data_IF_660224449137
#
_entry.id   IF_660224449137
#
_cell.length_a   1.000
_cell.length_b   1.000
_cell.length_c   1.000
_cell.angle_alpha   90.00
_cell.angle_beta   90.00
_cell.angle_gamma   90.00
#
_symmetry.space_group_name_H-M   'P 1'
#
loop_
_entity.id
_entity.type
_entity.pdbx_description
1 polymer ?
#
# COMPACT_ATOMS: atom_id res chain seq x y z
N UNK A 1 -13.55 -3.93 14.73
CA UNK A 1 -13.54 -4.57 13.72
C UNK A 1 -11.80 -4.52 13.45
N UNK A 2 -11.57 -5.47 13.24
CA UNK A 2 -9.92 -5.29 13.11
C UNK A 2 -8.91 -6.03 11.49
N UNK A 3 -9.01 -5.42 10.64
CA UNK A 3 -9.11 -5.09 9.03
C UNK A 3 -7.58 -4.89 8.83
N UNK A 4 -6.75 -4.79 9.87
CA UNK A 4 -5.41 -4.10 9.58
C UNK A 4 -4.47 -4.92 10.32
N UNK A 5 -3.64 -5.21 9.85
CA UNK A 5 -2.29 -5.96 9.54
C UNK A 5 -1.71 -5.71 9.63
N UNK A 6 -0.61 -5.29 10.95
CA UNK A 6 1.01 -4.67 10.66
C UNK A 6 1.99 -5.65 11.21
N UNK A 7 2.34 -6.46 10.72
CA UNK A 7 3.55 -7.33 11.43
C UNK A 7 4.85 -6.97 11.75
N UNK A 8 5.51 -5.54 11.33
CA UNK A 8 6.15 -5.19 11.90
C UNK A 8 5.51 -3.66 12.30
N UNK A 9 6.55 -2.70 12.91
CA UNK A 9 6.33 -1.22 13.08
C UNK A 9 7.63 -0.88 12.54
N UNK A 10 7.68 0.50 12.45
CA UNK A 10 8.95 1.53 12.26
C UNK A 10 9.02 1.46 10.65
N UNK A 11 9.98 2.54 10.47
CA UNK A 11 9.48 2.28 8.20
C UNK A 11 11.25 3.55 8.24
N UNK A 12 11.84 3.38 7.21
CA UNK A 12 12.98 4.45 6.50
C UNK A 12 12.01 5.14 5.33
N UNK A 13 12.14 6.53 5.32
CA UNK A 13 12.19 7.24 4.38
C UNK A 13 12.81 7.22 3.54
N UNK A 14 12.12 6.97 2.04
CA UNK A 14 12.17 6.54 1.17
C UNK A 14 12.34 7.74 -0.11
N UNK A 15 11.51 8.66 0.09
CA UNK A 15 11.46 9.25 -1.46
C UNK A 15 10.19 10.57 -0.34
N UNK A 16 9.53 11.68 -1.05
CA UNK A 16 9.23 13.08 -0.78
C UNK A 16 7.82 12.62 -0.21
N UNK A 17 7.34 11.63 -0.91
CA UNK A 17 5.94 11.27 0.37
C UNK A 17 6.06 10.79 1.38
N UNK A 18 7.26 10.67 2.29
CA UNK A 18 7.41 10.12 3.39
C UNK A 18 7.83 11.44 4.36
N UNK A 19 7.71 12.69 3.58
CA UNK A 19 8.33 13.54 4.31
C UNK A 19 7.29 14.03 5.48
N UNK A 20 6.23 13.77 5.44
CA UNK A 20 5.74 14.48 6.33
C UNK A 20 4.36 12.92 6.74
N UNK A 21 4.47 11.55 6.86
CA UNK A 21 4.45 10.24 6.94
C UNK A 21 3.23 10.94 8.33
N UNK A 22 2.34 10.34 8.30
CA UNK A 22 1.61 10.12 9.79
C UNK A 22 1.99 8.94 10.66
N UNK A 23 2.50 8.04 10.23
CA UNK A 23 3.21 6.84 11.14
C UNK A 23 4.15 7.69 12.25
N UNK A 24 5.26 8.75 11.50
CA UNK A 24 5.85 9.73 11.97
C UNK A 24 5.74 10.69 13.17
N UNK A 25 4.61 11.13 12.24
CA UNK A 25 3.69 12.27 13.56
C UNK A 25 3.33 11.63 14.64
N UNK A 26 2.51 10.35 14.42
CA UNK A 26 1.80 9.83 15.34
C UNK A 26 2.69 8.96 16.16
N UNK A 27 3.66 8.74 16.04
CA UNK A 27 4.85 7.59 17.08
C UNK A 27 6.07 8.67 17.90
N UNK A 28 5.99 10.35 17.58
CA UNK A 28 6.36 11.69 17.91
C UNK A 28 5.51 12.06 19.09
N UNK A 29 4.25 11.56 19.04
CA UNK A 29 3.22 12.15 20.14
C UNK A 29 3.32 11.25 21.28
N UNK A 30 4.30 9.99 21.26
CA UNK A 30 4.80 8.97 22.03
C UNK A 30 5.81 8.58 22.56
N UNK A 31 6.82 9.64 22.20
CA UNK A 31 7.99 9.27 21.79
C UNK A 31 8.60 7.92 21.28
N UNK A 32 8.26 7.55 20.51
CA UNK A 32 8.31 6.44 19.81
C UNK A 32 9.25 6.64 18.54
N UNK A 33 10.40 6.28 18.65
CA UNK A 33 11.48 5.55 17.43
C UNK A 33 11.01 5.07 16.29
N UNK A 34 10.05 5.81 15.22
CA UNK A 34 9.46 5.21 13.88
C UNK A 34 10.38 4.86 13.16
N UNK A 35 12.05 4.78 13.06
CA UNK A 35 13.13 4.35 12.48
C UNK A 35 13.26 2.95 13.22
N UNK A 36 13.05 2.68 14.65
CA UNK A 36 13.72 1.29 14.90
C UNK A 36 12.04 0.23 14.23
N UNK A 37 13.02 -0.67 13.84
CA UNK A 37 12.32 -1.49 13.36
C UNK A 37 11.85 -3.03 13.91
N UNK A 38 10.86 -2.57 14.22
CA UNK A 38 10.45 -4.39 15.89
C UNK A 38 9.41 -5.10 15.16
N UNK A 39 9.35 -6.53 15.32
CA UNK A 39 8.15 -7.20 14.84
C UNK A 39 7.03 -6.70 15.91
N UNK A 40 5.71 -7.11 15.59
CA UNK A 40 4.98 -6.53 16.49
C UNK A 40 4.15 -7.98 17.16
N UNK A 41 3.39 -7.22 18.65
CA UNK A 41 2.82 -8.82 19.14
C UNK A 41 1.81 -9.20 18.60
N UNK A 42 1.20 -8.37 17.43
CA UNK A 42 0.34 -8.88 16.64
C UNK A 42 0.39 -9.87 15.03
N UNK A 43 1.91 -10.26 15.64
CA UNK A 43 2.54 -10.78 14.25
C UNK A 43 2.11 -11.66 13.78
N UNK A 44 1.22 -12.60 14.57
CA UNK A 44 0.83 -13.95 13.76
C UNK A 44 -0.56 -13.75 13.50
N UNK A 45 -1.89 -12.80 13.90
CA UNK A 45 -2.25 -12.51 14.31
C UNK A 45 -3.65 -12.93 12.72
N UNK A 46 -3.12 -12.99 11.23
CA UNK A 46 -3.49 -14.02 10.53
C UNK A 46 -4.16 -15.07 10.48
N UNK A 47 -2.74 -15.96 10.92
CA UNK A 47 -3.25 -17.22 11.61
C UNK A 47 -3.64 -17.89 12.86
N UNK A 48 -4.06 -16.60 13.72
CA UNK A 48 -4.54 -17.38 14.77
C UNK A 48 -5.80 -17.76 14.63
N UNK A 49 -5.95 -19.11 15.59
CA UNK A 49 -7.60 -19.80 15.75
C UNK A 49 -7.90 -19.55 16.86
N UNK A 50 -9.29 -19.75 16.95
CA UNK A 50 -10.66 -20.24 18.55
C UNK A 50 -9.93 -21.25 18.21
N UNK A 51 -10.55 -22.08 19.99
CA UNK A 51 -10.69 -23.97 20.02
C UNK A 51 -10.94 -24.22 18.98
N UNK A 52 -12.36 -24.17 18.56
CA UNK A 52 -13.05 -24.52 17.24
C UNK A 52 -12.79 -24.39 16.04
N UNK A 53 -11.62 -23.65 15.47
CA UNK A 53 -10.55 -23.99 14.53
C UNK A 53 -10.95 -22.89 13.72
N UNK A 54 -11.91 -21.86 13.98
CA UNK A 54 -12.11 -20.15 13.08
C UNK A 54 -11.06 -19.32 13.59
N UNK A 55 -10.69 -18.55 12.46
CA UNK A 55 -10.04 -17.46 12.46
C UNK A 55 -10.01 -16.35 13.36
N UNK A 56 -9.71 -15.94 14.24
CA UNK A 56 -9.89 -14.70 15.47
C UNK A 56 -9.57 -13.10 14.04
N UNK A 57 -8.75 -13.24 13.42
CA UNK A 57 -9.02 -12.37 12.24
C UNK A 57 -9.86 -12.57 11.39
N UNK A 58 -11.03 -12.12 11.34
CA UNK A 58 -12.42 -11.83 9.96
C UNK A 58 -12.67 -10.15 9.94
N UNK A 59 -12.14 -10.09 9.04
CA UNK A 59 -11.98 -8.61 8.24
C UNK A 59 -13.48 -8.14 7.75
N UNK A 60 -14.29 -6.97 7.68
CA UNK A 60 -15.37 -6.63 7.05
C UNK A 60 -15.08 -6.32 5.54
N UNK A 61 -15.23 -6.82 4.71
CA UNK A 61 -15.30 -6.97 3.37
C UNK A 61 -13.85 -7.85 2.64
N UNK A 62 -13.58 -8.73 3.62
CA UNK A 62 -12.71 -9.83 3.47
C UNK A 62 -10.99 -9.00 2.78
N UNK A 63 -10.88 -7.69 3.14
CA UNK A 63 -9.47 -7.18 3.28
C UNK A 63 -8.96 -7.23 4.18
N UNK A 64 -7.54 -7.25 4.68
CA UNK A 64 -6.71 -7.09 5.16
C UNK A 64 -5.92 -6.29 4.50
N UNK A 65 -5.74 -4.77 5.54
CA UNK A 65 -4.96 -4.06 4.86
C UNK A 65 -3.38 -3.67 6.14
N UNK A 66 -2.52 -4.65 4.97
CA UNK A 66 -1.04 -4.82 5.17
C UNK A 66 0.02 -4.16 5.78
N UNK A 67 0.44 -3.76 6.83
CA UNK A 67 1.49 -3.30 7.17
C UNK A 67 1.64 -1.60 6.94
N UNK A 68 0.74 -0.79 7.33
CA UNK A 68 -0.02 0.13 7.08
C UNK A 68 1.26 1.24 8.46
N UNK A 69 1.89 0.51 9.16
CA UNK A 69 2.40 1.54 9.98
C UNK A 69 4.14 0.98 9.66
N UNK A 70 4.14 0.58 8.06
CA UNK A 70 5.27 0.32 7.76
C UNK A 70 5.70 0.44 6.37
N UNK A 71 6.62 -0.44 5.59
CA UNK A 71 6.63 -0.92 4.20
C UNK A 71 6.37 -2.55 4.19
N UNK A 72 5.99 -3.21 3.72
CA UNK A 72 5.72 -4.69 3.68
C UNK A 72 7.09 -5.12 2.76
N UNK A 73 7.91 -4.06 1.59
CA UNK A 73 9.33 -4.64 1.33
C UNK A 73 10.50 -4.05 2.07
N UNK A 74 9.92 -3.60 3.26
CA UNK A 74 11.43 -3.07 4.33
C UNK A 74 12.25 -3.97 4.40
N UNK A 75 13.53 -3.42 4.28
CA UNK A 75 14.67 -4.35 4.41
C UNK A 75 14.99 -4.76 5.41
N UNK A 76 15.07 -4.31 6.77
CA UNK A 76 14.77 -4.48 8.03
C UNK A 76 14.17 -5.66 8.18
N UNK A 77 12.99 -5.87 7.66
CA UNK A 77 11.54 -6.77 8.08
C UNK A 77 12.09 -8.60 7.20
N UNK A 78 13.68 -7.94 6.00
CA UNK A 78 13.51 -9.71 5.29
C UNK A 78 13.40 -10.70 5.93
N UNK A 79 14.02 -10.91 7.38
CA UNK A 79 13.96 -11.90 8.26
C UNK A 79 13.11 -11.96 8.80
N UNK A 80 11.42 -11.47 8.64
CA UNK A 80 10.45 -11.93 8.88
C UNK A 80 9.08 -12.32 7.87
N UNK A 81 9.71 -12.16 6.50
CA UNK A 81 8.69 -11.95 5.37
C UNK A 81 8.60 -13.67 5.06
N UNK A 82 9.24 -14.33 5.23
CA UNK A 82 8.66 -15.65 5.13
C UNK A 82 7.64 -15.90 5.83
N UNK A 83 7.76 -15.80 6.79
CA UNK A 83 6.81 -16.36 7.94
C UNK A 83 5.11 -15.51 7.67
N UNK A 84 5.42 -14.19 7.33
CA UNK A 84 4.15 -13.85 6.23
C UNK A 84 3.75 -14.26 5.06
N UNK A 85 4.87 -14.51 4.45
CA UNK A 85 3.91 -15.51 3.26
C UNK A 85 3.29 -16.38 3.32
N UNK A 86 3.92 -17.31 4.25
CA UNK A 86 3.11 -18.61 4.89
C UNK A 86 1.89 -17.99 5.46
N UNK A 87 1.55 -17.04 6.17
CA UNK A 87 0.17 -16.82 6.57
C UNK A 87 -0.52 -16.16 5.83
N UNK A 88 -0.07 -15.59 4.68
CA UNK A 88 -1.24 -15.44 3.16
C UNK A 88 -1.69 -16.43 2.88
N UNK A 89 -0.69 -17.20 2.55
CA UNK A 89 -1.02 -18.74 1.84
C UNK A 89 -1.78 -20.05 2.34
N UNK A 90 -2.03 -19.11 3.76
CA UNK A 90 -3.20 -20.06 4.85
C UNK A 90 -4.21 -19.36 4.85
N UNK A 91 -4.80 -18.17 3.88
CA UNK A 91 -5.57 -17.58 3.85
C UNK A 91 -6.75 -16.99 2.67
N UNK A 92 -6.68 -17.81 2.02
CA UNK A 92 -7.54 -18.23 0.54
C UNK A 92 -8.79 -17.38 0.84
N UNK A 93 -9.02 -17.22 2.04
CA UNK A 93 -10.64 -16.33 2.12
C UNK A 93 -10.52 -14.87 2.37
N UNK A 94 -9.47 -14.77 2.35
CA UNK A 94 -9.42 -13.23 2.26
C UNK A 94 -8.23 -12.38 1.51
N UNK A 95 -8.15 -10.89 1.10
CA UNK A 95 -7.24 -10.43 0.51
C UNK A 95 -6.50 -9.50 1.30
N UNK A 96 -5.20 -9.74 1.13
CA UNK A 96 -4.07 -9.14 1.66
C UNK A 96 -3.64 -7.65 0.62
N UNK A 97 -4.15 -6.34 1.05
CA UNK A 97 -3.59 -5.64 0.38
C UNK A 97 -2.87 -4.71 0.97
N UNK A 98 -1.46 -4.82 0.26
CA UNK A 98 -0.45 -4.23 0.23
C UNK A 98 -0.07 -2.68 -0.28
N UNK A 99 0.30 -2.37 0.60
CA UNK A 99 0.62 -0.35 0.09
C UNK A 99 2.79 -0.25 0.26
N UNK A 100 2.95 -0.13 -0.70
CA UNK A 100 4.27 -0.27 -0.97
C UNK A 100 4.88 1.07 -1.88
N UNK A 101 6.23 1.59 -1.28
CA UNK A 101 6.86 2.80 -2.15
C UNK A 101 7.98 2.03 -2.48
N UNK A 102 8.52 0.45 -1.95
CA UNK A 102 9.49 -0.16 -2.36
C UNK A 102 9.70 -1.22 -3.83
N UNK A 103 8.71 -1.48 -4.75
CA UNK A 103 8.30 -2.08 -5.85
C UNK A 103 9.82 -2.53 -6.19
N UNK A 104 10.52 -1.87 -6.34
CA UNK A 104 12.08 -2.18 -6.53
C UNK A 104 12.40 -3.14 -5.87
N UNK A 105 11.81 -3.65 -4.87
CA UNK A 105 12.65 -5.11 -4.00
C UNK A 105 11.99 -5.83 -3.97
N UNK A 106 10.69 -6.02 -5.31
CA UNK A 106 10.02 -7.30 -5.30
C UNK A 106 10.30 -8.22 -5.65
N UNK A 107 11.21 -8.38 -6.49
CA UNK A 107 11.93 -10.08 -7.08
C UNK A 107 12.10 -10.36 -5.77
N UNK A 108 12.78 -9.55 -4.68
CA UNK A 108 14.01 -10.08 -3.49
C UNK A 108 13.03 -10.35 -2.46
N UNK A 109 11.77 -10.18 -2.52
CA UNK A 109 11.24 -9.68 -1.74
C UNK A 109 9.40 -11.22 -1.54
N UNK A 110 9.32 -11.39 -2.75
CA UNK A 110 8.66 -12.75 -2.66
C UNK A 110 9.28 -13.86 -2.44
N UNK A 111 8.39 -14.80 -2.42
CA UNK A 111 8.85 -16.41 -2.06
C UNK A 111 8.39 -17.10 -3.33
N UNK A 112 9.61 -18.30 -3.18
CA UNK A 112 9.78 -18.91 -4.19
C UNK A 112 8.77 -19.39 -4.83
N UNK A 113 7.58 -19.99 -4.40
CA UNK A 113 6.39 -20.15 -5.19
C UNK A 113 5.84 -19.31 -5.49
N UNK A 114 6.00 -17.99 -5.55
CA UNK A 114 5.20 -17.04 -6.35
C UNK A 114 4.82 -17.67 -6.93
N UNK A 115 5.32 -17.85 -8.64
CA UNK A 115 4.56 -17.64 -9.57
C UNK A 115 4.33 -16.96 -10.29
N UNK A 116 2.77 -16.51 -11.16
CA UNK A 116 2.12 -15.63 -11.72
C UNK A 116 1.83 -14.72 -10.32
N UNK A 117 1.67 -15.19 -9.11
CA UNK A 117 1.17 -13.92 -8.13
C UNK A 117 0.36 -14.92 -7.31
N UNK A 118 0.07 -14.76 -6.44
CA UNK A 118 -1.19 -15.19 -5.43
C UNK A 118 -2.82 -14.48 -5.43
N UNK A 119 -3.74 -15.36 -5.55
CA UNK A 119 -4.91 -14.48 -5.93
C UNK A 119 -5.79 -14.06 -4.95
N UNK A 120 -5.07 -13.96 -3.44
CA UNK A 120 -4.99 -13.41 -2.18
C UNK A 120 -4.61 -12.31 -1.76
N UNK A 121 -3.24 -11.87 -2.87
CA UNK A 121 -2.33 -10.36 -2.81
C UNK A 121 -3.13 -9.48 -3.62
N UNK A 122 -3.51 -8.44 -3.06
CA UNK A 122 -3.45 -7.32 -3.67
C UNK A 122 -2.38 -5.99 -3.70
N UNK A 123 -1.36 -5.53 -4.41
CA UNK A 123 -0.06 -5.25 -4.74
C UNK A 123 -0.64 -3.24 -4.97
N UNK A 124 -0.54 -2.30 -4.22
CA UNK A 124 -1.16 -1.01 -4.22
C UNK A 124 0.62 -0.21 -4.53
N UNK A 125 1.03 0.26 -5.47
CA UNK A 125 2.51 0.87 -5.83
C UNK A 125 2.29 2.44 -5.80
N UNK A 126 2.76 3.14 -4.56
CA UNK A 126 2.62 4.42 -4.36
C UNK A 126 3.47 5.52 -5.51
N UNK A 127 2.78 6.21 -5.95
CA UNK A 127 3.70 7.62 -6.71
C UNK A 127 3.38 8.74 -6.52
N UNK A 128 3.86 9.59 -5.42
CA UNK A 128 3.30 10.79 -5.05
C UNK A 128 3.74 12.13 -6.51
N UNK A 129 4.65 11.74 -7.17
CA UNK A 129 4.90 12.43 -8.02
C UNK A 129 5.53 11.93 -9.29
N UNK A 130 5.94 12.42 -10.36
CA UNK A 130 6.06 12.16 -11.93
C UNK A 130 7.84 10.97 -11.99
N UNK A 131 8.17 11.23 -11.13
CA UNK A 131 9.75 10.93 -10.82
C UNK A 131 9.42 9.59 -10.03
N UNK A 132 8.48 9.39 -9.27
CA UNK A 132 8.57 8.46 -8.43
C UNK A 132 7.52 7.22 -9.61
N UNK A 133 6.89 7.92 -10.00
CA UNK A 133 5.93 7.53 -11.28
C UNK A 133 6.97 6.45 -12.19
N UNK A 134 7.41 7.25 -13.16
CA UNK A 134 8.96 6.64 -13.82
C UNK A 134 9.46 5.47 -12.95
N UNK A 135 9.89 5.89 -12.39
CA UNK A 135 11.02 5.04 -11.53
C UNK A 135 10.15 3.90 -11.10
N UNK A 136 8.88 3.83 -10.31
CA UNK A 136 8.11 2.60 -9.97
C UNK A 136 7.14 2.13 -11.27
N UNK A 137 6.70 2.31 -11.58
CA UNK A 137 5.33 1.89 -12.36
C UNK A 137 6.14 0.96 -13.71
N UNK A 138 7.18 0.77 -14.36
CA UNK A 138 7.72 0.00 -15.23
C UNK A 138 7.65 -1.46 -14.59
N UNK A 139 9.02 -0.96 -13.06
CA UNK A 139 8.49 -2.31 -12.29
C UNK A 139 7.56 -2.78 -11.98
N UNK A 140 6.81 -1.70 -11.72
CA UNK A 140 5.76 -2.65 -11.20
C UNK A 140 4.89 -3.37 -12.42
N UNK A 141 4.64 -2.82 -13.60
CA UNK A 141 3.32 -3.46 -14.38
C UNK A 141 4.21 -5.10 -14.75
N UNK A 142 5.91 -4.63 -14.87
CA UNK A 142 6.44 -5.93 -15.46
C UNK A 142 6.62 -7.13 -14.23
N UNK A 143 6.40 -6.83 -13.02
CA UNK A 143 5.91 -7.47 -11.87
C UNK A 143 4.94 -8.76 -12.22
N UNK A 144 5.08 -10.28 -11.84
CA UNK A 144 4.31 -11.01 -11.64
C UNK A 144 3.23 -10.51 -10.82
N UNK A 145 2.65 -9.77 -10.73
CA UNK A 145 1.28 -9.68 -9.36
C UNK A 145 0.26 -9.62 -10.54
N UNK A 146 -1.03 -10.16 -9.52
CA UNK A 146 -2.39 -10.64 -10.54
C UNK A 146 -3.24 -9.23 -10.32
N UNK A 147 -2.95 -8.89 -8.45
CA UNK A 147 -4.06 -7.34 -8.53
C UNK A 147 -2.94 -6.40 -8.47
N UNK A 148 -3.46 -5.46 -9.48
CA UNK A 148 -2.26 -4.27 -9.07
C UNK A 148 -3.45 -2.87 -9.09
N UNK A 149 -3.03 -1.95 -8.16
CA UNK A 149 -3.56 -0.86 -8.50
C UNK A 149 -2.22 0.39 -7.72
N UNK A 150 -2.65 1.43 -8.49
CA UNK A 150 -1.64 2.92 -8.19
C UNK A 150 -2.01 3.48 -7.14
N UNK A 151 -1.27 4.35 -6.74
CA UNK A 151 -1.84 4.96 -5.45
C UNK A 151 -0.73 6.75 -5.68
N UNK A 152 -1.91 7.42 -6.11
CA UNK A 152 -0.91 8.75 -5.59
C UNK A 152 -1.31 9.55 -4.22
N UNK A 153 -1.10 8.58 -2.99
CA UNK A 153 -1.53 9.29 -2.04
C UNK A 153 0.09 9.36 -1.24
N UNK A 154 0.21 10.27 -1.14
CA UNK A 154 0.14 11.70 -1.03
C UNK A 154 0.51 12.03 -2.43
N UNK A 155 -0.34 13.07 -3.01
CA UNK A 155 -0.12 13.35 -4.51
C UNK A 155 0.51 14.95 -4.25
N UNK A 156 1.56 15.09 -5.15
CA UNK A 156 2.21 16.57 -4.47
C UNK A 156 3.18 17.26 -5.56
N UNK A 157 2.48 16.62 -6.74
CA UNK A 157 2.60 17.70 -8.14
C UNK A 157 1.59 16.65 -9.52
N UNK A 158 1.03 17.75 -10.74
CA UNK A 158 0.82 17.04 -11.58
C UNK A 158 1.57 15.69 -11.95
N UNK A 159 0.86 14.41 -12.30
CA UNK A 159 1.47 12.98 -12.86
C UNK A 159 0.71 13.07 -13.90
N UNK A 160 1.25 12.90 -15.35
CA UNK A 160 1.28 11.63 -16.37
C UNK A 160 1.20 10.07 -16.11
N UNK A 161 -0.06 9.53 -16.29
CA UNK A 161 0.20 8.01 -15.39
C UNK A 161 -0.29 7.42 -17.18
N UNK A 162 -0.76 8.29 -18.14
CA UNK A 162 -0.96 7.59 -19.58
C UNK A 162 -0.07 6.61 -19.69
N UNK A 163 1.41 6.87 -20.12
CA UNK A 163 2.05 5.79 -20.25
C UNK A 163 1.89 4.13 -19.38
N UNK A 164 1.30 4.90 -18.61
CA UNK A 164 1.16 3.07 -17.13
C UNK A 164 -0.61 2.82 -16.73
N UNK A 165 -0.88 3.09 -17.85
CA UNK A 165 -2.54 2.73 -17.12
C UNK A 165 -2.74 1.70 -18.21
N UNK A 166 -2.19 0.60 -18.17
CA UNK A 166 -2.91 -0.56 -18.97
C UNK A 166 -4.19 -1.25 -18.18
N UNK A 167 -5.31 -1.03 -18.90
CA UNK A 167 -6.79 -1.65 -17.81
C UNK A 167 -6.61 -3.25 -17.75
N UNK A 168 -5.77 -4.06 -18.40
CA UNK A 168 -5.33 -5.52 -18.96
C UNK A 168 -4.57 -5.83 -17.36
N UNK A 169 -3.83 -4.70 -16.59
CA UNK A 169 -2.67 -5.00 -15.28
C UNK A 169 -3.91 -4.20 -14.15
N UNK A 170 -4.14 -3.04 -14.50
CA UNK A 170 -3.87 -2.07 -13.82
C UNK A 170 -5.78 -1.85 -13.03
N UNK A 171 -5.96 -2.33 -11.90
CA UNK A 171 -7.62 -2.78 -11.54
C UNK A 171 -8.03 -1.21 -11.00
N UNK A 172 -7.42 -0.16 -10.34
CA UNK A 172 -7.86 0.86 -9.72
C UNK A 172 -6.66 1.97 -9.60
N UNK A 173 -6.96 3.48 -9.38
CA UNK A 173 -6.29 4.57 -9.39
C UNK A 173 -6.48 4.98 -8.27
N UNK A 174 -5.74 5.35 -6.75
CA UNK A 174 -6.79 5.93 -5.72
C UNK A 174 -5.89 7.10 -5.75
N UNK A 175 -6.19 8.58 -5.50
CA UNK A 175 -5.87 9.74 -5.75
C UNK A 175 -6.17 10.85 -4.22
N UNK A 176 -5.08 11.18 -3.69
CA UNK A 176 -5.15 11.59 -2.06
C UNK A 176 -4.84 13.40 -1.65
N UNK A 177 -4.67 13.64 -1.33
CA UNK A 177 -3.63 14.67 -0.64
C UNK A 177 -2.91 14.32 0.67
N UNK A 178 -2.10 14.90 0.84
CA UNK A 178 -1.36 14.81 2.45
C UNK A 178 -2.11 15.41 3.51
N UNK A 179 -2.05 14.21 4.55
CA UNK A 179 -3.35 14.46 5.69
C UNK A 179 -2.05 15.15 7.07
N UNK A 180 -2.74 15.74 7.34
CA UNK A 180 -2.57 16.25 9.52
C UNK A 180 -2.09 18.23 8.76
N UNK A 181 -1.27 18.49 9.67
CA UNK A 181 -1.09 19.72 9.97
C UNK A 181 0.05 20.29 9.29
N UNK A 182 0.77 19.87 8.79
CA UNK A 182 1.82 20.17 8.12
C UNK A 182 1.52 19.31 6.54
N UNK A 183 0.67 19.31 6.22
CA UNK A 183 -0.24 18.99 4.60
C UNK A 183 0.88 19.61 3.45
N UNK A 184 1.33 18.93 2.39
CA UNK A 184 1.28 19.88 1.77
C UNK A 184 -0.08 20.19 1.17
N UNK A 185 0.02 21.51 0.16
CA UNK A 185 -0.96 22.04 -0.70
C UNK A 185 -1.29 20.24 -1.86
N UNK A 186 -2.65 19.87 -2.58
CA UNK A 186 -2.46 19.10 -3.14
C UNK A 186 -3.72 19.72 -4.33
N UNK A 187 -3.72 20.50 -5.55
CA UNK A 187 -4.16 21.24 -6.42
C UNK A 187 -4.97 19.97 -7.21
N UNK A 188 -6.18 20.70 -6.47
CA UNK A 188 -7.48 19.66 -7.60
C UNK A 188 -7.48 19.56 -8.99
N UNK A 189 -6.82 20.20 -9.57
CA UNK A 189 -6.53 20.22 -11.06
C UNK A 189 -5.64 18.85 -11.59
N UNK A 190 -4.93 18.48 -10.51
CA UNK A 190 -4.13 17.03 -10.25
C UNK A 190 -4.79 15.98 -10.68
N UNK A 191 -5.44 16.13 -9.45
CA UNK A 191 -6.70 15.06 -9.45
C UNK A 191 -7.79 15.02 -10.96
N UNK A 192 -8.08 15.54 -11.33
CA UNK A 192 -8.99 15.98 -12.38
C UNK A 192 -7.93 15.00 -13.30
N UNK A 193 -7.12 15.42 -13.65
CA UNK A 193 -5.95 15.13 -14.99
C UNK A 193 -6.15 13.87 -14.14
N UNK A 194 -5.59 13.35 -13.40
CA UNK A 194 -5.79 11.80 -13.35
C UNK A 194 -7.06 10.98 -13.84
N UNK A 195 -7.55 11.50 -13.00
CA UNK A 195 -9.02 11.03 -13.08
C UNK A 195 -9.48 11.17 -14.78
N UNK A 196 -9.03 11.99 -15.23
CA UNK A 196 -9.32 11.90 -17.22
C UNK A 196 -8.78 11.11 -17.57
N UNK A 197 -7.56 11.17 -17.39
CA UNK A 197 -6.18 9.93 -18.02
C UNK A 197 -7.01 8.25 -17.76
N UNK A 198 -7.53 8.56 -16.38
CA UNK A 198 -7.94 6.74 -16.29
C UNK A 198 -9.44 6.48 -17.03
N UNK A 199 -10.15 7.74 -17.32
CA UNK A 199 -11.74 7.40 -18.08
C UNK A 199 -10.99 7.24 -19.31
N UNK A 200 -10.07 8.05 -20.19
CA UNK A 200 -9.43 7.60 -21.19
C UNK A 200 -9.03 6.19 -22.09
N UNK A 201 -8.25 5.97 -20.54
CA UNK A 201 -7.97 4.39 -20.54
C UNK A 201 -9.07 3.31 -20.05
N UNK A 202 -10.63 3.70 -20.14
CA UNK A 202 -11.50 3.00 -19.52
C UNK A 202 -11.10 1.93 -18.19
N UNK A 203 -10.23 2.90 -17.51
CA UNK A 203 -10.55 2.47 -16.16
C UNK A 203 -11.41 3.27 -14.97
N UNK A 204 -11.65 2.33 -14.03
CA UNK A 204 -12.48 3.18 -12.90
C UNK A 204 -11.70 4.07 -11.93
N UNK A 205 -12.04 5.03 -11.84
CA UNK A 205 -11.48 5.81 -10.42
C UNK A 205 -12.83 6.29 -9.38
N UNK A 206 -12.02 6.12 -7.87
CA UNK A 206 -13.41 6.27 -7.21
C UNK A 206 -12.38 7.27 -5.97
N UNK A 207 -13.14 8.75 -5.88
CA UNK A 207 -12.24 10.07 -4.80
C UNK A 207 -12.97 9.14 -4.00
N UNK A 208 -11.19 9.87 -3.05
CA UNK A 208 -11.15 9.27 -1.88
C UNK A 208 -11.97 9.96 -0.70
N UNK A 209 -12.77 9.31 0.26
CA UNK A 209 -13.57 9.80 1.07
C UNK A 209 -13.15 10.79 1.89
N UNK A 210 -11.80 11.32 1.88
CA UNK A 210 -11.03 12.52 2.17
C UNK A 210 -10.87 13.92 1.32
N UNK A 211 -11.40 13.24 -0.03
CA UNK A 211 -11.57 14.14 -1.16
C UNK A 211 -12.72 15.42 -1.02
N UNK A 212 -13.88 14.36 -0.48
CA UNK A 212 -15.13 15.48 -0.12
C UNK A 212 -15.44 16.32 0.98
N UNK A 213 -14.11 15.88 1.83
CA UNK A 213 -14.54 16.74 2.88
C UNK A 213 -13.63 17.84 3.15
N UNK A 214 -12.63 18.55 1.96
CA UNK A 214 -11.74 19.75 2.48
C UNK A 214 -12.77 21.01 1.49
N UNK A 215 -14.12 20.75 0.76
CA UNK A 215 -14.47 21.71 0.78
C UNK A 215 -15.88 21.85 1.38
N UNK A 216 -15.47 22.69 2.76
CA UNK A 216 -16.08 23.34 3.40
C UNK A 216 -15.05 24.61 4.20
#
# INVERSE_FOLDING_TARGET
>A
MNDTWNPWHGCRKISDGCKNCYVYRRDAQYDIDSTAVVKNKTFYAPAERYKYGNYKMVPDGNIIYTCFTSDFFLDEADKWRDECWQMIRQRPDVTFLIITKRIHRFSKCTPVDWGEGYDNVHICCTCENQKMADFRLPIFLEAPIKHKSIICEPLLEHIDLSPYLDKSQITEVVVGGESGNEARECNYDWILSIREQCIDCLLYTSPSPRDLSTSR
#
